data_IF_206784655455
#
_entry.id   IF_206784655455
#
_cell.length_a   1.000
_cell.length_b   1.000
_cell.length_c   1.000
_cell.angle_alpha   90.00
_cell.angle_beta   90.00
_cell.angle_gamma   90.00
#
_symmetry.space_group_name_H-M   'P 1'
#
loop_
_entity.id
_entity.type
_entity.pdbx_description
1 polymer ?
#
# COMPACT_ATOMS: atom_id res chain seq x y z
N UNK A 1 17.43 -5.30 -2.03
CA UNK A 1 16.55 -5.72 -3.37
C UNK A 1 15.12 -4.74 -3.23
N UNK A 2 14.84 -3.96 -4.40
CA UNK A 2 13.33 -3.30 -4.63
C UNK A 2 12.37 -4.64 -5.12
N UNK A 3 11.45 -4.58 -4.28
CA UNK A 3 10.36 -6.12 -4.68
C UNK A 3 9.61 -5.43 -6.00
N UNK A 4 9.28 -4.04 -5.67
CA UNK A 4 8.51 -2.62 -7.04
C UNK A 4 8.94 -1.70 -7.48
N UNK A 5 8.22 -1.09 -8.24
CA UNK A 5 9.00 -0.03 -9.19
C UNK A 5 7.65 0.82 -9.18
N UNK A 6 7.26 1.91 -9.04
CA UNK A 6 6.32 3.25 -9.45
C UNK A 6 5.60 3.12 -10.74
N UNK A 7 6.75 2.94 -11.78
CA UNK A 7 6.36 2.58 -13.07
C UNK A 7 7.09 1.79 -13.75
N UNK A 8 6.44 0.68 -14.62
CA UNK A 8 6.95 0.77 -16.24
C UNK A 8 7.67 1.37 -16.71
N UNK A 9 7.59 2.98 -16.84
CA UNK A 9 8.05 3.65 -18.05
C UNK A 9 9.37 3.16 -18.62
N UNK A 10 10.74 3.28 -17.83
CA UNK A 10 12.18 2.45 -17.92
C UNK A 10 12.37 1.70 -17.19
N UNK A 11 12.43 0.35 -17.44
CA UNK A 11 13.67 -1.13 -16.57
C UNK A 11 15.07 -0.74 -16.88
N UNK A 12 15.22 -1.29 -16.09
CA UNK A 12 16.87 -1.03 -15.74
C UNK A 12 17.17 -2.68 -15.16
N UNK A 13 18.01 -3.47 -15.88
CA UNK A 13 18.94 -4.61 -15.61
C UNK A 13 20.49 -4.26 -15.51
N UNK A 14 20.38 -5.35 -14.50
CA UNK A 14 22.10 -5.38 -13.57
C UNK A 14 22.16 -6.75 -13.44
N UNK A 15 23.18 -7.30 -14.38
CA UNK A 15 23.88 -8.45 -14.59
C UNK A 15 25.29 -9.09 -14.18
N UNK A 16 25.95 -9.97 -14.11
CA UNK A 16 27.33 -10.26 -14.31
C UNK A 16 27.10 -11.99 -14.79
N UNK A 17 28.39 -11.47 -15.93
CA UNK A 17 28.53 -13.09 -16.67
C UNK A 17 30.12 -13.04 -16.86
N UNK A 18 30.48 -14.21 -16.86
CA UNK A 18 31.60 -14.23 -17.59
C UNK A 18 32.21 -16.20 -18.04
N UNK A 19 32.82 -16.10 -18.84
CA UNK A 19 32.97 -17.51 -20.00
C UNK A 19 34.98 -17.13 -19.87
N UNK A 20 35.75 -17.80 -18.18
CA UNK A 20 37.20 -17.59 -18.84
C UNK A 20 37.70 -17.89 -20.00
N UNK A 21 36.99 -19.40 -20.65
CA UNK A 21 38.12 -19.90 -21.84
C UNK A 21 37.69 -19.40 -23.36
N UNK A 22 36.68 -18.59 -23.62
CA UNK A 22 36.12 -18.01 -24.81
C UNK A 22 35.25 -16.36 -24.66
N UNK A 23 35.12 -15.78 -23.22
CA UNK A 23 34.68 -15.04 -23.36
C UNK A 23 33.31 -14.83 -23.98
N UNK A 24 32.80 -13.82 -23.90
CA UNK A 24 31.24 -13.65 -23.72
C UNK A 24 30.92 -13.16 -25.56
N UNK A 25 32.18 -14.07 -26.12
CA UNK A 25 31.83 -13.58 -27.74
C UNK A 25 30.63 -13.77 -28.75
N UNK A 26 29.61 -14.39 -28.34
CA UNK A 26 28.40 -14.37 -28.21
C UNK A 26 27.49 -13.50 -28.15
N UNK A 27 27.73 -12.60 -27.29
CA UNK A 27 27.40 -11.46 -27.01
C UNK A 27 26.01 -11.61 -26.01
N UNK A 28 25.56 -10.77 -25.18
CA UNK A 28 24.37 -10.54 -23.78
C UNK A 28 23.12 -10.47 -24.78
N UNK A 29 21.90 -10.70 -24.53
CA UNK A 29 20.70 -10.44 -25.01
C UNK A 29 19.99 -10.31 -23.67
N UNK A 30 18.63 -9.00 -23.55
CA UNK A 30 17.60 -9.28 -22.58
C UNK A 30 16.55 -9.08 -22.90
N UNK A 31 15.38 -10.00 -22.70
CA UNK A 31 13.86 -9.33 -22.96
C UNK A 31 13.01 -9.65 -21.66
N UNK A 32 12.23 -8.91 -21.53
CA UNK A 32 10.71 -8.44 -20.53
C UNK A 32 10.14 -9.63 -20.98
N UNK A 33 9.50 -10.04 -19.70
CA UNK A 33 7.80 -10.92 -20.12
C UNK A 33 6.91 -10.76 -18.58
N UNK A 34 5.64 -11.06 -18.48
CA UNK A 34 4.70 -11.11 -17.90
C UNK A 34 4.86 -12.50 -16.80
N UNK A 35 5.21 -13.75 -17.56
CA UNK A 35 5.51 -15.13 -16.48
C UNK A 35 7.08 -15.16 -16.82
N UNK A 36 8.00 -15.79 -15.65
CA UNK A 36 9.42 -16.16 -15.55
C UNK A 36 9.52 -16.66 -17.14
N UNK A 37 10.86 -16.39 -17.99
CA UNK A 37 11.59 -17.05 -18.98
C UNK A 37 10.87 -16.60 -20.24
N UNK A 38 9.36 -15.69 -20.51
CA UNK A 38 8.64 -15.38 -21.43
C UNK A 38 9.48 -13.82 -21.66
N UNK A 39 9.56 -13.80 -23.18
CA UNK A 39 9.76 -12.36 -23.16
C UNK A 39 8.56 -11.73 -23.99
N UNK A 40 7.27 -11.90 -23.84
CA UNK A 40 5.99 -11.08 -24.30
C UNK A 40 5.22 -9.95 -24.37
N UNK A 41 6.57 -9.03 -22.89
CA UNK A 41 5.90 -6.82 -22.89
C UNK A 41 7.26 -7.08 -23.45
N UNK A 42 8.44 -7.38 -23.88
CA UNK A 42 9.93 -6.58 -24.69
C UNK A 42 10.53 -8.07 -25.37
N UNK A 43 10.44 -8.21 -26.42
CA UNK A 43 11.59 -8.64 -26.92
C UNK A 43 12.89 -8.52 -26.79
N UNK A 44 14.08 -9.53 -27.33
CA UNK A 44 15.40 -9.83 -26.97
C UNK A 44 16.20 -8.21 -27.77
N UNK A 45 16.88 -7.43 -27.09
CA UNK A 45 17.86 -6.39 -27.08
C UNK A 45 19.11 -6.45 -26.96
N UNK A 46 19.92 -6.59 -27.69
CA UNK A 46 21.21 -6.72 -27.47
C UNK A 46 21.95 -6.14 -26.56
N UNK A 47 22.48 -6.51 -25.31
CA UNK A 47 23.33 -5.69 -24.29
C UNK A 47 24.90 -5.11 -24.87
N UNK A 48 25.26 -3.58 -24.74
CA UNK A 48 26.21 -3.26 -25.30
C UNK A 48 27.47 -4.48 -24.89
N UNK A 49 28.11 -4.55 -25.78
CA UNK A 49 29.55 -5.29 -25.21
C UNK A 49 30.20 -5.06 -24.54
N UNK A 50 30.69 -5.77 -23.26
CA UNK A 50 31.49 -5.32 -22.38
C UNK A 50 30.52 -4.41 -20.85
N UNK A 51 29.23 -4.24 -21.66
CA UNK A 51 28.56 -4.10 -20.43
C UNK A 51 27.54 -5.26 -19.45
N UNK A 52 27.32 -5.44 -18.05
CA UNK A 52 26.10 -5.88 -17.43
C UNK A 52 25.22 -5.22 -17.00
N UNK A 53 24.83 -4.16 -17.94
CA UNK A 53 23.40 -3.11 -17.36
C UNK A 53 22.83 -2.62 -18.97
N UNK A 54 21.58 -2.88 -19.03
CA UNK A 54 21.25 -2.03 -20.30
C UNK A 54 19.77 -1.24 -19.31
N UNK A 55 19.69 -0.42 -20.50
CA UNK A 55 17.83 0.08 -19.90
C UNK A 55 16.85 -0.09 -21.03
N UNK A 56 15.57 0.34 -21.11
CA UNK A 56 14.97 -0.09 -21.83
C UNK A 56 13.40 0.82 -21.26
N UNK A 57 12.56 1.42 -22.73
CA UNK A 57 11.35 2.26 -22.56
C UNK A 57 10.44 1.09 -22.59
N UNK A 58 9.41 1.15 -22.02
CA UNK A 58 8.22 -0.03 -22.33
C UNK A 58 7.00 0.55 -22.74
N UNK A 59 6.39 0.21 -23.76
CA UNK A 59 5.34 0.24 -24.76
C UNK A 59 4.25 0.31 -23.55
N UNK A 60 3.13 1.44 -23.28
CA UNK A 60 2.13 1.52 -22.46
C UNK A 60 2.70 0.91 -21.22
N UNK A 61 3.22 1.86 -20.65
CA UNK A 61 3.86 1.60 -18.86
C UNK A 61 2.81 1.49 -18.20
N UNK A 62 1.70 2.29 -18.36
CA UNK A 62 0.34 2.25 -17.34
C UNK A 62 -0.27 1.11 -17.45
N UNK A 63 -0.20 0.34 -18.81
CA UNK A 63 -0.67 -1.10 -18.50
C UNK A 63 -0.26 -2.23 -17.61
N UNK A 64 0.86 -1.98 -17.43
CA UNK A 64 1.76 -3.00 -16.40
C UNK A 64 1.34 -2.44 -14.92
N UNK A 65 0.22 -1.69 -14.55
CA UNK A 65 0.45 -1.33 -13.19
C UNK A 65 -0.41 -2.29 -13.02
N UNK A 66 0.10 -3.08 -11.31
CA UNK A 66 -0.34 -4.54 -10.90
C UNK A 66 0.46 -5.75 -11.01
N UNK A 67 1.11 -5.66 -12.50
CA UNK A 67 1.66 -7.01 -12.88
C UNK A 67 3.37 -7.01 -12.43
N UNK A 68 3.34 -8.48 -12.17
CA UNK A 68 4.86 -8.32 -11.85
C UNK A 68 6.16 -8.69 -13.40
N UNK A 69 6.77 -7.93 -13.58
CA UNK A 69 7.86 -8.00 -14.34
C UNK A 69 9.02 -8.39 -14.43
N UNK A 70 9.48 -9.90 -15.07
CA UNK A 70 10.41 -10.57 -14.95
C UNK A 70 11.33 -10.03 -16.18
N UNK A 71 12.89 -10.33 -16.08
CA UNK A 71 13.50 -10.07 -17.28
C UNK A 71 14.45 -11.17 -17.04
N UNK A 72 14.89 -11.14 -18.46
CA UNK A 72 15.44 -13.23 -19.08
C UNK A 72 16.40 -12.19 -19.84
N UNK A 73 17.88 -12.63 -19.19
CA UNK A 73 18.84 -12.21 -19.62
C UNK A 73 19.57 -13.55 -20.35
N UNK A 74 20.13 -13.59 -21.70
CA UNK A 74 20.81 -14.90 -22.17
C UNK A 74 22.22 -14.71 -22.69
N UNK A 75 23.46 -14.90 -22.56
CA UNK A 75 24.41 -14.69 -23.06
C UNK A 75 25.04 -16.08 -23.98
N UNK A 76 26.09 -15.76 -24.77
CA UNK A 76 26.64 -16.85 -25.66
C UNK A 76 27.84 -16.96 -25.50
N UNK A 77 28.67 -17.77 -25.38
CA UNK A 77 30.22 -17.54 -25.59
C UNK A 77 30.37 -18.24 -26.63
N UNK A 78 32.09 -18.22 -26.73
CA UNK A 78 32.70 -17.96 -27.89
C UNK A 78 32.96 -19.59 -28.76
N UNK A 79 32.42 -20.82 -28.02
CA UNK A 79 31.68 -21.61 -28.64
C UNK A 79 30.65 -21.91 -29.36
N UNK A 80 29.65 -20.54 -29.28
CA UNK A 80 27.94 -20.85 -29.21
C UNK A 80 27.01 -21.62 -28.41
N UNK A 81 27.74 -21.66 -27.28
CA UNK A 81 26.83 -22.29 -26.45
C UNK A 81 26.18 -21.22 -25.70
N UNK A 82 25.15 -21.13 -25.00
CA UNK A 82 23.68 -20.03 -24.23
C UNK A 82 23.48 -20.80 -22.99
N UNK A 83 23.63 -19.42 -21.64
CA UNK A 83 23.18 -19.74 -20.97
C UNK A 83 21.52 -18.31 -20.78
N UNK A 84 20.73 -19.14 -20.22
CA UNK A 84 19.60 -17.90 -19.26
C UNK A 84 19.34 -17.47 -18.38
N UNK A 85 19.45 -16.70 -17.39
CA UNK A 85 18.82 -16.46 -15.78
C UNK A 85 18.01 -15.46 -16.34
N UNK A 86 16.91 -15.46 -15.66
CA UNK A 86 15.65 -15.38 -14.97
C UNK A 86 15.66 -14.51 -14.03
N UNK A 87 15.44 -13.15 -13.44
CA UNK A 87 15.10 -12.33 -12.41
C UNK A 87 14.05 -12.99 -11.78
N UNK A 88 13.60 -12.61 -10.16
CA UNK A 88 12.93 -13.03 -9.06
C UNK A 88 11.43 -11.74 -9.32
N UNK A 89 11.55 -11.09 -10.30
CA UNK A 89 10.55 -10.26 -11.33
C UNK A 89 10.61 -8.72 -10.22
N UNK A 90 9.85 -8.14 -10.59
CA UNK A 90 9.60 -6.55 -9.92
C UNK A 90 7.98 -6.66 -9.95
N UNK A 91 7.26 -6.07 -9.25
CA UNK A 91 5.83 -5.66 -8.89
C UNK A 91 6.03 -3.92 -9.85
N UNK A 92 5.36 -3.87 -10.88
CA UNK A 92 4.63 -2.26 -11.24
C UNK A 92 3.36 -1.85 -10.43
N UNK A 93 3.94 -0.93 -9.21
CA UNK A 93 2.39 -0.39 -8.57
C UNK A 93 2.94 1.35 -7.88
N UNK A 94 1.97 1.84 -8.32
CA UNK A 94 1.60 3.37 -7.87
C UNK A 94 0.24 3.70 -7.09
N UNK A 95 -0.47 2.68 -6.91
CA UNK A 95 -1.97 2.91 -6.28
C UNK A 95 -1.99 3.00 -4.98
N UNK A 96 -3.04 3.09 -4.35
CA UNK A 96 -3.38 3.79 -2.86
C UNK A 96 -4.33 2.74 -2.79
N UNK A 97 -4.13 1.99 -1.15
CA UNK A 97 -5.01 0.99 -0.72
C UNK A 97 -6.32 1.04 -1.00
N UNK A 98 -7.38 -0.32 -1.10
CA UNK A 98 -8.30 -0.18 -1.31
C UNK A 98 -9.03 -0.58 0.11
N UNK A 99 -10.54 0.40 0.07
CA UNK A 99 -11.19 0.64 1.35
C UNK A 99 -12.81 0.49 0.83
N UNK A 100 -12.77 -0.28 -0.19
CA UNK A 100 -14.00 -0.97 -0.59
C UNK A 100 -14.57 -1.88 0.58
N UNK A 101 -14.19 -2.32 1.12
CA UNK A 101 -14.28 -4.00 2.04
C UNK A 101 -13.94 -3.27 3.40
N UNK A 102 -13.76 -2.00 3.63
CA UNK A 102 -13.04 -1.15 4.59
C UNK A 102 -14.34 -1.14 5.74
N UNK A 103 -14.50 -1.31 7.43
CA UNK A 103 -15.23 -1.03 8.14
C UNK A 103 -14.71 -0.35 9.58
N UNK A 104 -15.07 0.82 9.97
CA UNK A 104 -15.10 1.39 11.47
C UNK A 104 -16.01 1.52 12.39
N UNK A 105 -15.75 0.55 13.83
CA UNK A 105 -16.75 0.82 14.74
C UNK A 105 -16.21 2.01 15.43
N UNK A 106 -17.08 2.63 16.56
CA UNK A 106 -17.17 3.33 17.40
C UNK A 106 -17.55 2.90 18.56
N UNK A 107 -16.92 2.68 19.67
CA UNK A 107 -17.25 2.53 20.87
C UNK A 107 -17.04 3.29 22.52
N UNK A 108 -18.12 3.25 23.31
CA UNK A 108 -18.07 4.35 24.33
C UNK A 108 -16.62 3.02 25.19
N UNK A 109 -15.14 3.81 25.96
CA UNK A 109 -14.99 2.71 26.54
C UNK A 109 -15.87 2.52 27.67
N UNK A 110 -15.84 1.59 28.48
CA UNK A 110 -16.87 0.85 29.03
C UNK A 110 -16.99 1.65 30.14
N UNK A 111 -18.53 2.70 30.11
CA UNK A 111 -19.07 3.03 31.47
C UNK A 111 -20.28 2.47 31.78
N UNK A 112 -20.66 1.24 31.56
CA UNK A 112 -21.71 0.30 31.62
C UNK A 112 -21.64 -1.08 31.26
N UNK A 113 -22.30 -2.27 31.54
CA UNK A 113 -22.40 -3.52 31.28
C UNK A 113 -23.54 -3.81 30.11
N UNK A 114 -24.26 -2.39 29.51
CA UNK A 114 -24.94 -2.18 28.72
C UNK A 114 -24.57 -1.48 27.28
N UNK A 115 -24.70 -2.24 26.35
CA UNK A 115 -24.56 -1.74 25.32
C UNK A 115 -25.37 -0.64 24.94
N UNK A 116 -24.57 0.45 24.58
CA UNK A 116 -25.10 1.69 24.22
C UNK A 116 -25.29 1.59 22.73
N UNK A 117 -26.75 2.67 22.44
CA UNK A 117 -26.92 2.03 21.08
C UNK A 117 -26.09 2.89 19.87
N UNK A 118 -26.10 2.11 19.00
CA UNK A 118 -24.61 2.42 17.67
C UNK A 118 -24.31 3.35 17.87
N UNK A 119 -25.54 4.20 17.41
CA UNK A 119 -24.94 5.97 17.22
C UNK A 119 -24.79 6.53 18.34
N UNK A 120 -24.86 6.37 19.97
CA UNK A 120 -24.35 7.35 21.09
C UNK A 120 -23.58 6.90 21.66
N UNK A 121 -22.54 7.49 21.74
CA UNK A 121 -21.22 7.84 23.29
C UNK A 121 -21.77 8.31 24.61
N UNK A 122 -21.29 7.68 25.55
CA UNK A 122 -21.46 8.23 26.90
C UNK A 122 -20.34 8.83 27.16
N UNK A 123 -19.10 8.86 26.55
CA UNK A 123 -18.08 9.23 27.02
C UNK A 123 -17.20 10.74 26.08
N UNK A 124 -17.01 11.49 27.02
CA UNK A 124 -17.05 13.06 25.86
C UNK A 124 -15.40 13.35 25.69
N UNK A 125 -14.53 12.14 26.24
CA UNK A 125 -13.00 12.63 26.36
C UNK A 125 -12.40 11.47 25.76
N UNK A 126 -12.48 10.07 25.81
CA UNK A 126 -12.15 9.25 24.79
C UNK A 126 -13.22 7.96 24.26
N UNK A 127 -12.71 7.61 23.24
CA UNK A 127 -13.52 6.73 22.15
C UNK A 127 -12.42 5.32 22.22
N UNK A 128 -13.29 4.12 21.97
CA UNK A 128 -12.80 3.19 21.75
C UNK A 128 -12.95 2.88 20.13
N UNK A 129 -11.97 2.30 18.69
CA UNK A 129 -12.32 2.51 17.84
C UNK A 129 -11.60 0.96 17.22
N UNK A 130 -12.62 0.93 16.29
CA UNK A 130 -11.64 -0.56 15.97
C UNK A 130 -12.19 -0.18 13.94
N UNK A 131 -11.47 -1.31 13.57
CA UNK A 131 -10.99 -1.02 11.58
C UNK A 131 -10.14 -2.45 11.54
N UNK A 132 -11.05 -2.65 10.20
CA UNK A 132 -10.74 -4.04 9.35
C UNK A 132 -11.02 -3.29 8.19
N UNK A 133 -10.28 -3.98 6.86
CA UNK A 133 -10.90 -4.60 5.80
C UNK A 133 -10.38 -3.77 4.62
N UNK A 134 -9.25 -2.96 4.97
CA UNK A 134 -8.28 -2.47 3.87
C UNK A 134 -7.16 -3.47 3.59
N UNK A 135 -6.97 -2.73 2.17
CA UNK A 135 -5.43 -4.07 1.56
C UNK A 135 -5.47 -3.66 0.53
N UNK A 136 -4.02 -3.94 -0.05
CA UNK A 136 -3.31 -3.39 -1.05
C UNK A 136 -2.37 -4.49 -1.71
N UNK A 137 -1.75 -4.05 -2.80
CA UNK A 137 -1.05 -4.67 -3.66
C UNK A 137 -0.08 -4.75 -2.99
N UNK A 138 0.64 -3.90 -2.02
CA UNK A 138 1.56 -3.53 -1.32
C UNK A 138 1.50 -3.50 -0.35
N UNK A 139 2.42 -3.80 1.13
CA UNK A 139 2.22 -4.08 2.45
C UNK A 139 1.64 -2.67 2.86
N UNK A 140 0.82 -2.60 3.72
CA UNK A 140 0.10 -1.59 4.61
C UNK A 140 1.36 -1.26 5.15
N UNK A 141 1.65 -0.06 5.45
CA UNK A 141 2.44 0.59 6.33
C UNK A 141 1.81 1.28 7.84
N UNK A 142 0.91 2.04 7.47
CA UNK A 142 0.21 2.80 8.44
C UNK A 142 -1.31 2.58 8.62
N UNK A 143 -2.12 2.94 9.95
CA UNK A 143 -3.64 3.83 9.62
C UNK A 143 -3.56 5.22 10.06
N UNK A 144 -4.08 6.09 9.29
CA UNK A 144 -4.59 7.04 10.13
C UNK A 144 -6.03 7.61 10.61
N UNK A 145 -6.12 8.15 11.38
CA UNK A 145 -7.35 8.43 11.97
C UNK A 145 -7.81 10.28 12.18
N UNK A 146 -9.13 10.63 12.25
CA UNK A 146 -9.00 11.93 12.44
C UNK A 146 -10.62 12.42 13.28
N UNK A 147 -10.88 13.02 13.38
CA UNK A 147 -11.79 13.67 14.53
C UNK A 147 -12.67 14.54 14.12
N UNK A 148 -13.98 15.13 13.47
CA UNK A 148 -14.30 15.90 13.06
C UNK A 148 -15.81 16.24 13.77
N UNK A 149 -15.86 17.52 14.46
CA UNK A 149 -17.33 17.38 14.74
C UNK A 149 -18.32 18.54 13.41
N UNK A 150 -19.40 17.33 12.99
CA UNK A 150 -19.81 17.60 12.23
C UNK A 150 -20.99 18.76 12.11
N UNK A 151 -21.69 19.07 13.18
CA UNK A 151 -21.95 20.80 13.13
C UNK A 151 -22.14 21.56 13.20
N UNK A 152 -20.06 21.91 13.67
CA UNK A 152 -19.53 23.10 12.93
C UNK A 152 -18.67 23.24 11.97
N UNK A 153 -18.69 21.55 11.09
CA UNK A 153 -17.52 21.53 10.25
C UNK A 153 -15.95 21.68 10.58
N UNK A 154 -15.92 21.23 11.84
CA UNK A 154 -14.67 21.61 12.24
C UNK A 154 -13.95 20.78 12.57
N UNK A 155 -12.20 20.55 12.87
CA UNK A 155 -12.05 19.29 12.78
C UNK A 155 -11.14 19.51 13.95
N UNK A 156 -11.69 18.62 14.98
CA UNK A 156 -11.57 18.84 16.34
C UNK A 156 -10.12 17.66 16.46
N UNK A 157 -9.81 16.86 15.65
CA UNK A 157 -8.05 16.51 16.11
C UNK A 157 -8.09 16.02 14.23
N UNK A 158 -6.83 16.78 13.95
CA UNK A 158 -6.20 16.05 12.79
C UNK A 158 -5.99 14.81 12.40
N UNK A 159 -5.87 14.67 11.02
CA UNK A 159 -4.95 13.46 11.24
C UNK A 159 -3.59 12.72 12.10
N UNK A 160 -3.82 11.34 12.43
CA UNK A 160 -2.52 11.24 13.29
C UNK A 160 -2.38 9.48 12.87
N UNK A 161 -1.06 9.07 13.09
CA UNK A 161 -0.54 8.16 12.62
C UNK A 161 -0.92 7.19 13.89
N UNK A 162 -1.32 6.19 13.48
CA UNK A 162 -1.50 4.90 15.03
C UNK A 162 -0.44 4.21 15.19
N UNK A 163 0.85 4.12 14.30
CA UNK A 163 1.81 3.05 14.96
C UNK A 163 1.89 2.31 14.28
N UNK A 164 0.91 2.41 12.89
CA UNK A 164 1.77 0.82 12.21
C UNK A 164 0.31 -0.23 11.61
N UNK A 165 0.64 -0.88 10.36
CA UNK A 165 -0.58 -1.48 10.11
C UNK A 165 -1.40 -3.02 10.74
N UNK A 166 -0.30 -3.59 12.04
CA UNK A 166 -0.59 -4.54 12.51
C UNK A 166 -1.81 -3.57 13.69
N UNK A 167 -2.09 -2.65 14.03
CA UNK A 167 -2.92 -1.83 14.67
C UNK A 167 -4.22 -1.90 14.18
N UNK A 168 -5.07 -2.67 14.86
CA UNK A 168 -6.45 -2.74 14.23
C UNK A 168 -7.68 -2.31 15.34
N UNK A 169 -7.38 -1.95 16.42
CA UNK A 169 -8.13 -0.54 17.13
C UNK A 169 -7.10 -0.15 18.08
N UNK A 170 -8.05 1.08 18.70
CA UNK A 170 -7.25 1.78 19.39
C UNK A 170 -8.22 2.70 20.28
N UNK A 171 -7.69 3.16 21.22
CA UNK A 171 -8.37 4.20 22.38
C UNK A 171 -7.73 5.81 22.48
N UNK A 172 -9.01 6.33 21.02
CA UNK A 172 -8.60 7.73 21.13
C UNK A 172 -9.07 8.55 21.83
N UNK A 173 -8.52 9.80 22.22
CA UNK A 173 -8.89 10.58 23.19
C UNK A 173 -8.20 11.95 23.42
N UNK A 174 -7.70 12.44 24.76
CA UNK A 174 -7.39 13.79 24.89
C UNK A 174 -8.29 14.90 24.41
N UNK A 175 -9.46 15.07 23.82
CA UNK A 175 -10.20 15.70 23.28
C UNK A 175 -11.87 15.99 24.20
N UNK A 176 -12.76 16.96 24.34
CA UNK A 176 -13.39 17.16 24.70
C UNK A 176 -14.73 17.59 24.00
N UNK A 177 -15.75 16.87 24.13
CA UNK A 177 -16.93 16.82 23.27
C UNK A 177 -17.98 17.53 23.67
N UNK A 178 -18.76 18.02 23.32
CA UNK A 178 -19.93 18.37 23.50
C UNK A 178 -21.15 17.56 23.30
N UNK A 179 -21.94 17.15 24.76
CA UNK A 179 -23.15 16.19 24.65
C UNK A 179 -23.98 16.96 23.29
N UNK A 180 -25.37 16.44 22.89
CA UNK A 180 -25.69 16.26 22.19
C UNK A 180 -25.00 17.10 20.56
N UNK A 181 -24.42 17.05 20.67
CA UNK A 181 -23.69 17.26 19.02
C UNK A 181 -22.87 15.91 18.30
N UNK A 182 -22.55 15.69 17.00
CA UNK A 182 -22.66 14.68 16.22
C UNK A 182 -21.61 15.14 15.64
N UNK A 183 -20.14 13.77 16.02
CA UNK A 183 -19.03 13.69 15.34
C UNK A 183 -18.67 12.66 14.17
N UNK A 184 -17.89 12.99 13.62
CA UNK A 184 -17.27 11.57 12.48
C UNK A 184 -16.02 11.45 13.05
N UNK A 185 -15.81 10.26 13.23
CA UNK A 185 -14.65 9.49 13.14
C UNK A 185 -14.11 8.89 11.58
N UNK A 186 -12.97 9.22 11.12
CA UNK A 186 -12.98 8.86 9.72
C UNK A 186 -11.19 8.30 9.94
N UNK A 187 -10.97 6.87 9.38
CA UNK A 187 -9.36 6.33 9.07
C UNK A 187 -9.55 5.91 7.97
N UNK A 188 -8.30 5.88 7.43
CA UNK A 188 -7.48 5.65 6.34
C UNK A 188 -6.04 4.96 6.06
N UNK A 189 -6.15 4.05 5.24
CA UNK A 189 -5.12 3.21 5.50
C UNK A 189 -3.43 4.06 4.27
N UNK A 190 -2.96 3.53 4.85
CA UNK A 190 -1.43 4.39 4.49
C UNK A 190 -0.46 3.05 3.74
N UNK A 191 0.22 3.29 2.78
CA UNK A 191 1.26 1.81 2.01
C UNK A 191 1.72 1.96 1.92
N UNK A 192 3.36 1.57 2.36
CA UNK A 192 4.84 1.44 2.26
C UNK A 192 5.11 2.27 0.76
N UNK A 193 4.33 2.65 0.14
CA UNK A 193 4.68 3.70 -0.68
C UNK A 193 4.39 5.23 -0.41
N UNK A 194 3.62 5.12 0.94
CA UNK A 194 3.14 6.61 1.23
C UNK A 194 1.23 7.17 0.77
N UNK A 195 1.42 6.35 -0.18
CA UNK A 195 -0.60 6.17 -0.89
C UNK A 195 -1.11 6.13 0.40
N UNK A 196 -2.52 6.59 0.21
CA UNK A 196 -3.41 6.96 0.90
C UNK A 196 -4.89 6.50 0.73
N UNK A 197 -5.22 5.44 1.25
CA UNK A 197 -6.81 5.13 0.90
C UNK A 197 -7.55 5.91 1.28
N UNK A 198 -9.19 6.16 0.53
CA UNK A 198 -9.79 6.46 0.79
C UNK A 198 -10.79 6.71 1.99
N UNK A 199 -11.56 7.28 2.77
CA UNK A 199 -11.38 7.70 4.23
C UNK A 199 -12.89 6.61 4.14
N UNK A 200 -12.88 5.62 5.33
CA UNK A 200 -14.28 5.16 5.89
C UNK A 200 -14.13 6.28 7.17
N UNK A 201 -15.88 6.52 7.90
CA UNK A 201 -16.50 7.39 8.50
C UNK A 201 -17.13 6.77 9.15
N UNK A 202 -17.51 6.64 10.17
CA UNK A 202 -18.80 6.76 11.00
C UNK A 202 -19.10 8.14 12.63
N UNK A 203 -20.76 7.95 11.79
CA UNK A 203 -20.92 9.08 12.57
C UNK A 203 -21.67 8.81 14.16
N UNK A 204 -21.65 9.77 15.31
CA UNK A 204 -21.80 9.07 16.26
C UNK A 204 -22.29 10.80 17.11
N UNK A 205 -23.42 10.42 17.82
CA UNK A 205 -23.93 11.57 18.84
C UNK A 205 -23.55 10.99 20.31
N UNK A 206 -22.92 12.59 21.07
CA UNK A 206 -21.91 12.28 22.46
C UNK A 206 -23.56 12.30 23.70
N UNK A 207 -23.88 11.49 23.96
CA UNK A 207 -24.77 11.58 25.47
C UNK A 207 -23.49 11.27 26.59
N UNK A 208 -23.13 12.38 27.16
CA UNK A 208 -22.51 12.29 28.66
C UNK A 208 -23.13 12.57 29.72
N UNK A 209 -24.78 12.58 29.75
CA UNK A 209 -25.38 13.21 30.77
C UNK A 209 -26.11 12.10 31.15
N UNK A 210 -26.38 11.78 32.84
CA UNK A 210 -26.80 10.60 33.77
C UNK A 210 -28.76 11.23 33.35
N UNK A 211 -29.64 10.27 33.31
CA UNK A 211 -31.09 10.71 33.22
C UNK A 211 -31.82 11.50 35.31
N UNK A 212 -32.33 12.05 34.50
CA UNK A 212 -33.10 13.27 35.91
C UNK A 212 -34.07 12.03 36.55
N UNK A 213 -33.84 12.27 37.85
CA UNK A 213 -34.70 11.51 38.91
C UNK A 213 -35.88 12.69 38.67
N UNK A 214 -37.48 12.57 38.86
CA UNK A 214 -38.41 13.64 39.23
C UNK A 214 -39.65 13.19 40.46
#
# INVERSE_FOLDING_TARGET
NFTFQQSAHKLIIRFSASDPETGLAGGCFWCCGSVPGTCNLAAYIRVPDGAFWATRLMHEPEKLSGSRIFSSVRCGNGAGLWTVKVSAGILIYNGTPDASAAKLSVYSPIVSPFLAKDAFVGNASALMLSWWGFLDQVELADYQIRLMDVGQSFVARDWLSVGGSKVQSLRFGDFSLGTGRVYRVEVRAVNVLGKMSKTVAHEFRVDAKPPKLT
#
